data_IF_824016782041
#
_entry.id   IF_824016782041
#
_cell.length_a   1.000
_cell.length_b   1.000
_cell.length_c   1.000
_cell.angle_alpha   90.00
_cell.angle_beta   90.00
_cell.angle_gamma   90.00
#
_symmetry.space_group_name_H-M   'P 1'
#
loop_
_entity.id
_entity.type
_entity.pdbx_description
1 polymer ?
#
# COMPACT_ATOMS: atom_id res chain seq x y z
N UNK A 1 6.31 0.25 0.17
CA UNK A 1 5.72 -0.93 1.57
C UNK A 1 6.17 -1.42 2.99
N UNK A 2 7.13 -2.10 2.76
CA UNK A 2 8.17 -2.77 3.78
C UNK A 2 9.30 -1.65 5.10
N UNK A 3 9.80 -0.21 3.79
CA UNK A 3 10.55 0.47 4.60
C UNK A 3 9.52 1.47 5.49
N UNK A 4 8.14 1.26 4.98
CA UNK A 4 7.26 2.30 5.83
C UNK A 4 7.05 1.86 7.02
N UNK A 5 6.37 0.40 6.81
CA UNK A 5 6.03 -0.61 8.08
C UNK A 5 7.21 -0.43 9.10
N UNK A 6 8.97 -0.47 8.64
CA UNK A 6 10.24 -0.97 9.50
C UNK A 6 9.80 1.02 10.33
N UNK A 7 9.41 1.79 9.55
CA UNK A 7 9.72 3.48 9.64
C UNK A 7 9.02 3.53 11.59
N UNK A 8 7.95 2.86 11.42
CA UNK A 8 6.92 2.73 12.25
C UNK A 8 7.01 1.42 13.52
N UNK A 9 7.62 0.16 13.04
CA UNK A 9 7.77 -0.84 14.10
C UNK A 9 8.72 -0.96 14.91
N UNK A 10 8.24 -0.69 16.31
CA UNK A 10 8.97 -0.80 17.48
C UNK A 10 9.65 -2.80 17.86
N UNK A 11 8.38 -3.59 17.75
CA UNK A 11 8.61 -5.18 17.80
C UNK A 11 7.85 -6.27 16.89
N UNK A 12 8.55 -6.02 15.83
CA UNK A 12 8.09 -6.99 14.47
C UNK A 12 7.73 -8.27 14.76
N UNK A 13 7.94 -8.73 15.75
CA UNK A 13 7.75 -10.58 15.95
C UNK A 13 6.61 -10.11 16.71
N UNK A 14 6.11 -9.24 17.56
CA UNK A 14 4.87 -8.95 17.94
C UNK A 14 3.61 -8.54 16.89
N UNK A 15 4.08 -7.69 15.86
CA UNK A 15 3.09 -6.98 15.41
C UNK A 15 2.75 -7.37 13.96
N UNK A 16 1.13 -7.14 13.85
CA UNK A 16 0.42 -8.01 12.67
C UNK A 16 0.71 -6.56 11.58
N UNK A 17 1.12 -7.20 10.26
CA UNK A 17 1.24 -5.74 9.02
C UNK A 17 0.09 -6.03 8.69
N UNK A 18 -0.47 -5.09 8.50
CA UNK A 18 -2.15 -4.84 7.55
C UNK A 18 -1.61 -4.03 6.36
N UNK A 19 -1.15 -4.39 4.60
CA UNK A 19 -1.40 -3.35 3.71
C UNK A 19 -3.13 -3.46 3.30
N UNK A 20 -3.17 -2.07 2.88
CA UNK A 20 -4.28 -1.68 2.36
C UNK A 20 -4.48 -1.03 1.51
N UNK A 21 -4.72 -1.55 0.15
CA UNK A 21 -5.16 -0.96 -0.89
C UNK A 21 -6.61 -0.09 -1.38
N UNK A 22 -6.62 0.49 -2.29
CA UNK A 22 -7.65 1.50 -2.87
C UNK A 22 -8.48 0.41 -3.37
N UNK A 23 -8.49 -0.58 -4.13
CA UNK A 23 -8.75 -1.37 -4.78
C UNK A 23 -9.55 -0.87 -6.03
N UNK A 24 -10.35 -1.99 -7.13
CA UNK A 24 -10.98 -1.35 -8.31
C UNK A 24 -12.71 -1.20 -7.40
N UNK A 25 -13.09 -0.46 -8.36
CA UNK A 25 -14.22 -0.24 -8.26
C UNK A 25 -14.97 -1.80 -8.68
N UNK A 26 -15.15 -2.33 -9.43
CA UNK A 26 -15.71 -3.54 -9.46
C UNK A 26 -15.33 -5.07 -9.12
N UNK A 27 -16.17 -5.91 -8.52
CA UNK A 27 -15.51 -6.84 -7.50
C UNK A 27 -15.21 -7.94 -8.40
N UNK A 28 -15.25 -7.87 -9.70
CA UNK A 28 -14.50 -9.02 -10.38
C UNK A 28 -13.05 -9.11 -10.96
N UNK A 29 -12.63 -7.43 -11.06
CA UNK A 29 -10.80 -7.14 -11.03
C UNK A 29 -10.73 -6.94 -9.73
N UNK A 30 -11.18 -7.17 -8.41
CA UNK A 30 -10.69 -6.77 -7.01
C UNK A 30 -9.81 -8.63 -6.85
N UNK A 31 -9.75 -9.45 -7.48
CA UNK A 31 -9.28 -10.70 -7.42
C UNK A 31 -8.08 -10.33 -8.13
N UNK A 32 -7.87 -10.28 -9.12
CA UNK A 32 -6.71 -10.82 -10.42
C UNK A 32 -5.68 -9.50 -8.99
N UNK A 33 -6.45 -8.15 -8.96
CA UNK A 33 -5.74 -6.77 -7.89
C UNK A 33 -5.11 -7.35 -6.75
N UNK A 34 -5.38 -8.80 -6.20
CA UNK A 34 -5.17 -8.85 -5.14
C UNK A 34 -4.20 -10.14 -5.12
N UNK A 35 -4.36 -10.71 -6.69
CA UNK A 35 -3.24 -11.92 -7.04
C UNK A 35 -2.16 -10.93 -6.83
N UNK A 36 -1.51 -9.67 -7.66
CA UNK A 36 -0.71 -9.27 -8.01
C UNK A 36 0.20 -8.59 -6.77
N UNK A 37 -0.98 -8.17 -6.03
CA UNK A 37 -0.50 -7.53 -4.52
C UNK A 37 0.21 -8.92 -3.57
N UNK A 38 -0.35 -10.30 -3.63
CA UNK A 38 -0.23 -10.99 -2.97
C UNK A 38 1.53 -11.50 -3.23
N UNK A 39 2.03 -11.55 -3.95
CA UNK A 39 3.57 -11.61 -4.51
C UNK A 39 4.30 -10.83 -3.68
N UNK A 40 4.21 -9.57 -3.33
CA UNK A 40 4.52 -8.54 -2.34
C UNK A 40 4.30 -9.47 -0.72
N UNK A 41 3.30 -9.14 -0.60
CA UNK A 41 3.12 -9.87 0.76
C UNK A 41 3.61 -11.06 1.15
N UNK A 42 3.67 -11.64 -0.10
CA UNK A 42 4.03 -13.24 0.21
C UNK A 42 5.83 -13.15 0.39
N UNK A 43 6.46 -12.04 -0.38
CA UNK A 43 7.60 -11.26 0.16
C UNK A 43 8.38 -11.07 1.42
N UNK A 44 7.19 -10.66 1.71
CA UNK A 44 7.13 -9.80 3.50
C UNK A 44 7.32 -11.05 4.39
N UNK A 45 6.13 -11.94 4.13
CA UNK A 45 6.14 -13.32 5.14
C UNK A 45 7.39 -13.99 5.04
N UNK A 46 7.90 -14.34 3.93
CA UNK A 46 9.41 -14.75 3.17
C UNK A 46 10.36 -14.62 4.19
N UNK A 47 10.33 -12.92 4.84
CA UNK A 47 11.81 -12.51 5.65
C UNK A 47 10.89 -12.79 7.48
N UNK A 48 10.07 -13.63 7.52
CA UNK A 48 9.98 -13.69 8.57
C UNK A 48 9.79 -12.68 10.10
N UNK A 49 9.46 -11.57 9.56
CA UNK A 49 10.12 -10.64 10.57
C UNK A 49 8.44 -9.57 11.49
N UNK A 50 7.65 -9.66 10.67
CA UNK A 50 6.21 -9.41 11.77
C UNK A 50 5.67 -10.68 11.96
N UNK A 51 4.80 -10.72 12.72
CA UNK A 51 3.83 -11.85 13.10
C UNK A 51 2.97 -12.07 12.32
N UNK A 52 2.67 -11.58 11.79
CA UNK A 52 1.57 -11.67 10.30
C UNK A 52 1.51 -10.74 9.58
N UNK A 53 1.28 -10.95 8.14
CA UNK A 53 1.29 -10.54 7.01
C UNK A 53 0.52 -10.56 6.76
N UNK A 54 -0.52 -9.73 6.26
CA UNK A 54 -2.15 -9.37 5.57
C UNK A 54 -2.59 -8.71 4.50
N UNK A 55 -3.29 -8.18 3.52
CA UNK A 55 -3.72 -7.63 2.17
C UNK A 55 -5.29 -7.69 2.46
N UNK A 56 -5.88 -6.25 1.93
CA UNK A 56 -7.31 -6.41 1.63
C UNK A 56 -6.98 -4.94 0.90
N UNK A 57 -7.96 -5.03 -0.55
CA UNK A 57 -8.62 -3.67 -0.77
C UNK A 57 -10.08 -3.04 -0.13
N UNK A 58 -10.06 -1.89 -0.38
CA UNK A 58 -10.79 -1.14 0.51
C UNK A 58 -12.53 -1.35 -0.34
N UNK A 59 -11.98 -1.15 -1.63
CA UNK A 59 -13.05 -1.12 -2.66
C UNK A 59 -13.22 0.16 -3.18
N UNK A 60 -13.04 1.53 -2.25
CA UNK A 60 -13.54 2.91 -2.52
C UNK A 60 -14.58 3.15 -3.05
N UNK A 61 -14.74 3.12 -4.13
CA UNK A 61 -15.17 3.03 -5.38
C UNK A 61 -16.67 2.39 -5.68
N UNK A 62 -16.34 1.50 -4.92
CA UNK A 62 -17.43 0.22 -4.98
C UNK A 62 -18.47 0.26 -4.41
N UNK A 63 -19.59 0.02 -4.82
CA UNK A 63 -20.88 0.43 -4.19
C UNK A 63 -20.99 0.07 -2.49
N UNK A 64 -21.78 0.86 -1.79
CA UNK A 64 -21.55 0.82 -0.72
C UNK A 64 -21.78 -0.95 0.76
N UNK A 65 -22.23 -1.63 -0.19
CA UNK A 65 -21.94 -3.06 0.65
C UNK A 65 -21.09 -3.37 0.40
N UNK A 66 -20.30 -3.41 -0.66
CA UNK A 66 -18.71 -3.93 -0.80
C UNK A 66 -17.55 -3.47 0.20
N UNK A 67 -18.09 -2.05 -0.04
CA UNK A 67 -16.56 -1.12 0.78
C UNK A 67 -16.85 -1.42 2.29
N UNK A 68 -18.75 -1.06 2.77
CA UNK A 68 -18.64 -1.68 3.99
C UNK A 68 -17.82 -2.70 4.50
N UNK A 69 -18.46 -4.22 4.01
CA UNK A 69 -17.80 -5.17 4.03
C UNK A 69 -16.28 -5.65 4.30
N UNK A 70 -15.85 -4.83 3.34
CA UNK A 70 -14.35 -4.28 3.55
C UNK A 70 -13.55 -3.77 4.82
N UNK A 71 -14.57 -3.24 4.70
CA UNK A 71 -14.37 -2.05 6.05
C UNK A 71 -14.23 -2.94 7.71
N UNK A 72 -15.25 -3.80 7.39
CA UNK A 72 -15.80 -4.42 8.27
C UNK A 72 -14.60 -5.88 8.78
N UNK A 73 -14.14 -6.58 7.71
CA UNK A 73 -13.35 -7.04 7.58
C UNK A 73 -11.82 -6.83 8.19
N UNK A 74 -11.51 -5.32 7.83
CA UNK A 74 -10.16 -4.88 8.18
C UNK A 74 -10.05 -4.25 9.53
N UNK A 75 -11.29 -3.84 10.39
CA UNK A 75 -11.46 -3.72 11.60
C UNK A 75 -11.45 -4.66 12.34
N UNK A 76 -11.87 -6.07 12.15
CA UNK A 76 -12.63 -7.17 12.53
C UNK A 76 -10.59 -7.63 12.55
N UNK A 77 -10.14 -7.89 11.60
CA UNK A 77 -8.57 -8.03 11.58
C UNK A 77 -7.43 -7.30 13.30
N UNK A 78 -7.83 -6.28 13.19
CA UNK A 78 -7.21 -5.35 13.82
C UNK A 78 -7.90 -5.81 15.33
N UNK A 79 -9.02 -5.97 15.61
CA UNK A 79 -9.79 -6.12 16.70
C UNK A 79 -8.81 -7.48 17.30
N UNK A 80 -9.13 -8.90 16.15
CA UNK A 80 -8.66 -9.91 16.73
C UNK A 80 -6.77 -10.05 17.26
N UNK A 81 -6.09 -9.52 16.47
CA UNK A 81 -4.85 -8.98 16.89
C UNK A 81 -4.78 -8.35 18.05
N UNK A 82 -4.94 -7.21 18.23
CA UNK A 82 -5.29 -6.65 19.28
C UNK A 82 -5.70 -7.17 20.30
N UNK A 83 -6.92 -8.03 20.37
CA UNK A 83 -7.29 -9.01 21.72
C UNK A 83 -6.47 -10.07 22.39
N UNK A 84 -5.37 -10.32 21.13
CA UNK A 84 -4.63 -11.49 21.22
C UNK A 84 -3.03 -10.98 21.26
N UNK A 85 -3.57 -9.71 22.07
CA UNK A 85 -2.05 -8.90 22.44
C UNK A 85 -0.40 -8.89 21.55
N UNK A 86 -1.20 -8.47 19.77
CA UNK A 86 -0.18 -8.31 19.42
C UNK A 86 -0.81 -6.73 18.62
N UNK A 87 0.58 -6.02 18.53
CA UNK A 87 0.49 -4.53 17.62
C UNK A 87 -0.25 -4.73 16.03
N UNK A 88 -1.01 -3.64 15.97
CA UNK A 88 -1.01 -3.57 14.54
C UNK A 88 -0.47 -2.42 13.77
N UNK A 89 0.38 -2.45 12.90
CA UNK A 89 0.68 -1.42 11.62
C UNK A 89 -0.08 -1.94 10.63
N UNK A 90 -0.70 -0.65 10.12
CA UNK A 90 -1.61 -0.38 8.72
C UNK A 90 -0.56 0.07 7.92
N UNK A 91 -0.86 -0.26 6.72
CA UNK A 91 0.44 0.53 5.85
C UNK A 91 -0.73 0.34 4.66
N UNK A 92 -0.91 1.82 4.07
CA UNK A 92 -1.62 2.19 2.65
C UNK A 92 -1.04 2.17 1.61
N UNK A 93 -1.53 1.45 0.33
CA UNK A 93 -1.22 1.38 -0.91
C UNK A 93 -1.17 2.56 -1.74
N UNK A 94 -0.21 3.89 -1.50
CA UNK A 94 -1.29 4.83 -1.58
C UNK A 94 -0.06 5.78 -2.42
N UNK A 95 0.09 6.37 -4.00
CA UNK A 95 1.19 7.21 -4.11
C UNK A 95 1.81 8.60 -3.28
N UNK A 96 0.68 9.32 -2.68
CA UNK A 96 0.82 10.18 -2.08
C UNK A 96 -0.01 10.49 -0.36
N UNK A 97 0.40 10.60 0.43
CA UNK A 97 0.00 10.95 1.60
C UNK A 97 -1.71 11.56 1.93
N UNK A 98 -2.46 11.59 0.49
CA UNK A 98 -3.95 12.26 1.13
C UNK A 98 -4.89 11.68 0.15
N UNK A 99 -6.14 11.60 0.77
CA UNK A 99 -7.33 11.12 -0.05
C UNK A 99 -7.36 9.36 0.55
N UNK A 100 -7.23 8.38 0.09
CA UNK A 100 -7.22 7.15 0.65
C UNK A 100 -6.66 7.07 2.39
N UNK A 101 -5.91 7.49 2.84
CA UNK A 101 -5.04 7.52 4.11
C UNK A 101 -6.38 8.28 5.14
N UNK A 102 -6.66 9.65 4.82
CA UNK A 102 -7.95 10.22 5.04
C UNK A 102 -9.17 8.99 5.78
N UNK A 103 -9.55 8.49 4.62
CA UNK A 103 -10.66 7.51 4.35
C UNK A 103 -10.11 6.65 5.11
N UNK A 104 -9.66 5.39 5.14
CA UNK A 104 -8.89 4.43 6.23
C UNK A 104 -8.70 5.15 8.06
N UNK A 105 -8.41 6.19 8.28
CA UNK A 105 -8.28 6.52 9.57
C UNK A 105 -9.44 6.70 9.96
N UNK A 106 -10.50 7.71 9.29
CA UNK A 106 -11.60 7.74 9.25
C UNK A 106 -12.98 5.97 9.79
N UNK A 107 -12.60 5.51 8.56
CA UNK A 107 -12.99 3.91 8.95
C UNK A 107 -12.50 2.99 9.92
N UNK A 108 -10.84 3.41 10.44
CA UNK A 108 -10.69 2.66 11.79
C UNK A 108 -10.65 3.15 13.16
N UNK A 109 -11.20 4.53 13.03
CA UNK A 109 -11.69 5.21 14.42
C UNK A 109 -12.10 4.20 15.43
N UNK A 110 -11.50 4.74 16.62
CA UNK A 110 -12.19 4.18 17.70
C UNK A 110 -10.88 2.61 18.07
N UNK A 111 -10.35 1.83 17.10
CA UNK A 111 -9.13 1.28 16.97
C UNK A 111 -7.60 1.41 17.45
N UNK A 112 -7.10 0.63 18.10
CA UNK A 112 -6.03 0.55 18.12
C UNK A 112 -4.64 0.29 17.34
N UNK A 113 -4.51 0.66 16.34
CA UNK A 113 -3.62 0.34 15.60
C UNK A 113 -2.40 1.83 15.14
N UNK A 114 -0.74 1.71 14.73
CA UNK A 114 0.11 2.61 14.26
C UNK A 114 0.17 2.83 12.80
N UNK A 115 -0.24 4.17 12.05
CA UNK A 115 -0.56 4.30 10.70
C UNK A 115 1.12 4.67 10.26
N UNK A 116 1.47 3.91 9.07
CA UNK A 116 2.46 4.34 8.07
C UNK A 116 2.37 4.94 7.50
N UNK A 117 2.41 6.86 7.31
CA UNK A 117 2.08 7.46 7.35
C UNK A 117 2.42 8.24 5.38
N UNK A 118 3.75 7.72 5.31
CA UNK A 118 3.67 7.93 4.59
C UNK A 118 3.97 7.18 2.83
N UNK A 119 3.53 8.09 1.93
CA UNK A 119 3.37 7.09 0.64
C UNK A 119 4.60 6.80 -0.13
N UNK A 120 4.12 6.78 -1.47
CA UNK A 120 5.35 6.00 -2.30
C UNK A 120 6.63 7.08 -2.88
N UNK A 121 5.81 8.19 -2.94
CA UNK A 121 6.59 9.39 -3.72
C UNK A 121 7.31 9.93 -2.31
N UNK A 122 7.06 9.96 -1.01
CA UNK A 122 7.61 10.42 -0.42
C UNK A 122 9.12 9.19 0.45
N UNK A 123 8.94 8.13 -0.36
CA UNK A 123 9.82 7.56 0.06
C UNK A 123 11.13 7.87 -0.84
N UNK A 124 12.50 8.07 -0.27
CA UNK A 124 13.64 7.99 -1.36
C UNK A 124 14.23 7.21 -2.33
N UNK A 125 13.99 5.53 -1.85
CA UNK A 125 14.35 4.72 -2.99
C UNK A 125 13.50 4.32 -4.04
N UNK A 126 12.23 5.23 -3.87
CA UNK A 126 11.01 4.73 -5.03
C UNK A 126 11.57 5.79 -5.91
N UNK A 127 11.96 6.99 -5.44
CA UNK A 127 12.18 8.11 -6.41
C UNK A 127 13.36 8.03 -7.08
N UNK A 128 14.36 7.42 -6.14
CA UNK A 128 15.56 7.41 -6.68
C UNK A 128 15.56 6.04 -8.38
N UNK A 129 14.76 4.89 -7.89
CA UNK A 129 14.60 4.24 -8.49
C UNK A 129 14.01 4.99 -10.11
N UNK A 130 12.61 5.67 -9.76
CA UNK A 130 11.93 6.57 -10.76
C UNK A 130 12.86 7.61 -11.76
N UNK A 131 13.57 7.84 -11.26
CA UNK A 131 14.54 8.87 -11.27
C UNK A 131 15.68 7.88 -12.07
N UNK A 132 15.97 6.38 -11.69
CA UNK A 132 16.73 5.55 -12.72
C UNK A 132 15.81 5.22 -14.01
N UNK A 133 14.62 4.98 -14.43
CA UNK A 133 13.56 4.83 -15.10
C UNK A 133 13.85 5.95 -16.58
N UNK A 134 13.38 7.10 -15.73
CA UNK A 134 13.52 8.20 -16.54
C UNK A 134 14.20 8.59 -17.87
N UNK A 135 15.67 8.72 -16.46
CA UNK A 135 17.03 8.44 -17.16
C UNK A 135 17.47 7.39 -18.72
N UNK A 136 16.85 5.83 -17.94
CA UNK A 136 17.24 4.71 -19.02
C UNK A 136 16.23 5.08 -19.98
N UNK A 137 15.03 5.53 -20.03
CA UNK A 137 14.15 6.07 -21.07
C UNK A 137 14.64 6.99 -22.05
N UNK A 138 15.09 8.23 -21.51
CA UNK A 138 15.52 9.29 -21.91
C UNK A 138 17.12 8.77 -23.02
N UNK A 139 17.61 7.91 -22.74
CA UNK A 139 18.43 7.59 -23.36
C UNK A 139 18.43 6.56 -24.17
N UNK A 140 17.15 6.23 -24.36
CA UNK A 140 16.83 5.24 -25.23
C UNK A 140 15.99 5.84 -26.22
N UNK A 141 15.83 7.18 -25.91
CA UNK A 141 14.89 7.56 -27.31
C UNK A 141 15.53 8.06 -28.47
N UNK A 142 15.18 8.54 -28.96
CA UNK A 142 15.64 8.50 -31.03
C UNK A 142 15.67 10.34 -30.40
N UNK A 143 17.40 10.16 -31.26
CA UNK A 143 16.98 12.15 -30.90
C UNK A 143 16.56 12.45 -32.16
N UNK A 144 16.21 13.11 -31.82
CA UNK A 144 14.96 14.69 -32.46
C UNK A 144 15.55 14.82 -33.46
N UNK A 145 14.88 14.93 -34.67
CA UNK A 145 15.13 15.03 -36.01
C UNK A 145 15.92 16.19 -35.93
N UNK A 146 16.56 17.20 -36.33
CA UNK A 146 17.04 18.52 -36.41
C UNK A 146 16.12 19.71 -37.51
N UNK A 147 15.55 20.21 -36.75
CA UNK A 147 14.65 21.05 -37.09
C UNK A 147 15.55 21.65 -38.29
N UNK A 148 14.57 21.62 -39.79
CA UNK A 148 15.02 22.59 -40.55
C UNK A 148 14.70 23.78 -40.79
N UNK A 149 15.68 24.74 -40.82
CA UNK A 149 15.91 26.03 -40.44
C UNK A 149 15.60 26.22 -41.87
N UNK A 150 14.78 27.33 -42.44
CA UNK A 150 14.35 27.71 -43.47
C UNK A 150 15.25 28.82 -43.89
N UNK A 151 15.62 28.45 -45.70
CA UNK A 151 16.98 29.16 -46.05
C UNK A 151 15.93 30.41 -46.51
#
# INVERSE_FOLDING_TARGET
LYDGARSVSTNPGNEVLIIVGHGPEEAEDNVPDLEILQAHVDRLKAKKQFADVRLINLQDDAIVPVRESNVRKLRSWIQQATKSGRKVIVVPIAAASYGVQRNIKTDLRGLQYTFAEKGLIENPRFMQWLDSIIKTAQAAAPAKPAANQPT
#
